data_IF_576422627551
#
_entry.id   IF_576422627551
#
_cell.length_a   1.000
_cell.length_b   1.000
_cell.length_c   1.000
_cell.angle_alpha   90.00
_cell.angle_beta   90.00
_cell.angle_gamma   90.00
#
_symmetry.space_group_name_H-M   'P 1'
#
loop_
_entity.id
_entity.type
_entity.pdbx_description
1 polymer ?
#
# COMPACT_ATOMS: atom_id res chain seq x y z
N UNK A 1 -21.10 -1.16 -13.02
CA UNK A 1 -20.11 -1.46 -13.03
C UNK A 1 -19.86 -1.02 -11.52
N UNK A 2 -19.40 -1.60 -10.21
CA UNK A 2 -18.90 -0.87 -8.90
C UNK A 2 -17.85 0.11 -9.36
N UNK A 3 -17.85 1.68 -8.67
CA UNK A 3 -16.70 2.04 -8.53
C UNK A 3 -15.44 1.93 -8.43
N UNK A 4 -14.07 1.94 -8.49
CA UNK A 4 -12.56 1.06 -8.38
C UNK A 4 -12.35 2.23 -7.81
N UNK A 5 -11.70 1.94 -6.12
CA UNK A 5 -10.23 3.02 -6.01
C UNK A 5 -9.24 2.28 -5.52
N UNK A 6 -8.37 2.94 -6.09
CA UNK A 6 -6.64 2.66 -6.08
C UNK A 6 -6.09 3.15 -5.07
N UNK A 7 -5.12 3.07 -4.41
CA UNK A 7 -4.61 3.92 -3.40
C UNK A 7 -3.62 3.39 -2.19
N UNK A 8 -2.60 3.88 -2.25
CA UNK A 8 -1.14 3.21 -2.21
C UNK A 8 -0.27 3.87 -1.00
N UNK A 9 0.84 3.44 -0.46
CA UNK A 9 1.11 3.72 0.97
C UNK A 9 2.91 3.80 0.59
N UNK A 10 3.76 4.09 0.87
CA UNK A 10 4.86 3.95 1.04
C UNK A 10 5.80 3.57 2.00
N UNK A 11 6.04 2.71 2.27
CA UNK A 11 7.10 1.79 3.50
C UNK A 11 7.90 2.69 3.94
N UNK A 12 7.58 4.48 4.70
CA UNK A 12 9.25 5.01 4.87
C UNK A 12 9.40 4.95 6.50
N UNK A 13 8.79 4.09 6.61
CA UNK A 13 9.00 3.50 8.68
C UNK A 13 7.96 3.76 9.43
N UNK A 14 7.57 4.15 10.53
CA UNK A 14 6.35 3.87 11.18
C UNK A 14 5.56 4.81 10.69
N UNK A 15 4.48 4.19 10.79
CA UNK A 15 2.87 4.66 10.64
C UNK A 15 2.55 5.68 11.82
N UNK A 16 2.30 6.56 11.15
CA UNK A 16 2.13 7.67 12.29
C UNK A 16 0.32 8.36 11.88
N UNK A 17 0.57 9.18 12.74
CA UNK A 17 -1.05 9.82 12.77
C UNK A 17 -1.45 10.93 11.55
N UNK A 18 -0.19 11.09 11.50
CA UNK A 18 -0.63 11.48 9.48
C UNK A 18 -1.10 10.13 8.40
N UNK A 19 -0.64 9.41 8.54
CA UNK A 19 -0.85 8.34 7.70
C UNK A 19 -2.34 7.63 8.26
N UNK A 20 -2.52 7.41 9.47
CA UNK A 20 -4.01 7.17 10.09
C UNK A 20 -4.84 7.94 9.43
N UNK A 21 -4.81 9.64 9.75
CA UNK A 21 -5.62 10.24 9.24
C UNK A 21 -6.41 10.92 8.19
N UNK A 22 -5.09 10.97 7.48
CA UNK A 22 -4.58 11.10 6.01
C UNK A 22 -5.34 10.16 4.90
N UNK A 23 -5.13 8.56 5.35
CA UNK A 23 -5.45 7.47 4.13
C UNK A 23 -6.47 6.82 5.10
N UNK A 24 -5.09 5.73 6.01
CA UNK A 24 -6.14 4.53 6.81
C UNK A 24 -7.58 4.96 7.18
N UNK A 25 -7.68 5.91 7.62
CA UNK A 25 -9.16 6.06 8.42
C UNK A 25 -9.69 6.19 7.18
N UNK A 26 -9.96 6.71 6.16
CA UNK A 26 -10.34 6.97 4.95
C UNK A 26 -10.55 5.70 4.40
N UNK A 27 -9.80 4.68 3.99
CA UNK A 27 -10.06 3.45 3.65
C UNK A 27 -10.79 2.47 4.45
N UNK A 28 -10.61 2.17 5.85
CA UNK A 28 -11.44 1.71 6.22
C UNK A 28 -12.79 1.89 6.43
N UNK A 29 -13.50 3.12 5.96
CA UNK A 29 -14.44 3.52 5.54
C UNK A 29 -15.03 3.24 3.90
N UNK A 30 -13.98 3.28 3.00
CA UNK A 30 -14.67 3.31 1.72
C UNK A 30 -14.63 2.13 0.99
N UNK A 31 -13.83 0.90 1.67
CA UNK A 31 -13.85 -0.75 1.90
C UNK A 31 -15.74 -1.03 1.52
N UNK A 32 -16.39 -0.23 2.50
CA UNK A 32 -17.62 -0.93 2.73
C UNK A 32 -18.66 -0.09 1.32
N UNK A 33 -18.21 0.92 0.68
CA UNK A 33 -18.30 1.50 -0.09
C UNK A 33 -18.21 1.28 -1.93
N UNK A 34 -17.00 0.78 -1.89
CA UNK A 34 -16.45 0.93 -3.19
C UNK A 34 -15.84 -0.84 -3.52
N UNK A 35 -15.24 -0.68 -4.64
CA UNK A 35 -14.29 -1.84 -4.75
C UNK A 35 -12.71 -1.61 -4.58
N UNK A 36 -12.23 -1.98 -3.58
CA UNK A 36 -10.96 -0.94 -2.86
C UNK A 36 -9.36 -2.02 -3.32
N UNK A 37 -8.82 -1.14 -4.08
CA UNK A 37 -7.20 -1.86 -4.12
C UNK A 37 -6.10 -1.43 -3.51
N UNK A 38 -5.88 -1.39 -2.47
CA UNK A 38 -4.61 -0.54 -1.34
C UNK A 38 -3.28 -1.37 -1.42
N UNK A 39 -2.78 -0.95 -1.83
CA UNK A 39 -0.85 -1.38 -1.81
C UNK A 39 0.18 -0.51 -0.62
N UNK A 40 0.91 -1.17 -0.24
CA UNK A 40 2.42 -0.96 -0.25
C UNK A 40 3.16 -0.74 -1.49
N UNK A 41 3.35 0.36 -1.47
CA UNK A 41 4.59 0.44 -2.45
C UNK A 41 6.08 0.47 -2.26
N UNK A 42 6.53 -0.95 -2.51
CA UNK A 42 8.10 -0.85 -1.87
C UNK A 42 8.96 -0.60 -3.42
N UNK A 43 8.84 -1.21 -4.53
CA UNK A 43 9.09 -0.59 -5.55
C UNK A 43 9.33 1.07 -5.52
N UNK A 44 8.53 1.67 -5.16
CA UNK A 44 8.69 3.48 -5.31
C UNK A 44 9.59 3.81 -4.51
N UNK A 45 9.33 3.10 -2.97
CA UNK A 45 10.42 3.64 -1.95
C UNK A 45 12.12 3.40 -2.74
N UNK A 46 12.06 2.17 -3.50
CA UNK A 46 13.39 1.92 -3.76
C UNK A 46 14.46 3.18 -4.86
N UNK A 47 13.22 4.12 -5.05
CA UNK A 47 13.77 4.89 -6.12
C UNK A 47 14.86 6.58 -5.49
N UNK A 48 14.58 6.13 -4.34
CA UNK A 48 15.56 6.62 -2.96
C UNK A 48 15.96 6.41 -2.37
N UNK A 49 17.38 6.69 -1.59
CA UNK A 49 18.06 5.60 -0.73
C UNK A 49 17.85 5.26 0.29
N UNK A 50 18.08 3.61 -0.16
CA UNK A 50 16.96 2.84 0.94
C UNK A 50 18.00 1.53 1.64
N UNK A 51 17.59 0.85 2.94
CA UNK A 51 18.52 -0.58 3.56
C UNK A 51 17.38 -1.50 3.25
N UNK A 52 18.27 -2.46 2.48
CA UNK A 52 17.16 -3.56 2.20
C UNK A 52 16.80 -4.12 3.04
N UNK A 53 17.41 -4.45 4.14
CA UNK A 53 16.97 -5.16 5.78
C UNK A 53 15.43 -4.78 6.03
N UNK A 54 15.70 -3.09 6.33
CA UNK A 54 14.79 -2.02 7.07
C UNK A 54 13.66 -1.59 5.98
N UNK A 55 13.68 -2.02 4.57
CA UNK A 55 12.42 -1.72 3.50
C UNK A 55 11.56 -2.86 3.47
N UNK A 56 12.34 -3.98 3.76
CA UNK A 56 11.54 -5.42 3.80
C UNK A 56 10.47 -5.38 5.14
N UNK A 57 11.49 -4.92 6.21
CA UNK A 57 10.66 -5.05 8.09
C UNK A 57 9.62 -3.68 7.71
N UNK A 58 9.81 -2.75 7.17
CA UNK A 58 8.94 -1.27 7.10
C UNK A 58 7.67 -1.92 6.11
N UNK A 59 7.61 -2.76 5.16
CA UNK A 59 6.87 -3.34 4.25
C UNK A 59 5.49 -4.31 5.07
N UNK A 60 6.18 -5.14 5.55
CA UNK A 60 5.27 -5.88 6.39
C UNK A 60 5.12 -5.40 7.62
N UNK A 61 5.56 -4.60 8.27
CA UNK A 61 4.98 -3.80 9.17
C UNK A 61 3.70 -2.82 9.15
N UNK A 62 4.10 -1.97 8.01
CA UNK A 62 2.54 -1.14 7.45
C UNK A 62 1.75 -2.23 7.06
N UNK A 63 1.89 -3.39 6.26
CA UNK A 63 0.68 -4.11 6.01
C UNK A 63 0.02 -4.53 7.16
N UNK A 64 0.68 -5.02 8.08
CA UNK A 64 -0.08 -5.48 9.18
C UNK A 64 -0.57 -4.39 9.90
N UNK A 65 0.27 -3.21 10.01
CA UNK A 65 -0.47 -2.15 10.63
C UNK A 65 -2.29 -1.93 10.10
N UNK A 66 -1.97 -1.51 8.70
CA UNK A 66 -3.32 -1.36 8.04
C UNK A 66 -4.16 -2.51 8.65
N UNK A 67 -3.75 -3.73 8.48
CA UNK A 67 -4.83 -4.40 8.54
C UNK A 67 -5.28 -4.59 10.51
N UNK A 68 -4.47 -4.07 10.98
CA UNK A 68 -4.86 -3.83 12.37
C UNK A 68 -5.45 -2.67 13.03
N UNK A 69 -5.77 -1.68 11.94
CA UNK A 69 -6.39 -0.42 11.67
C UNK A 69 -7.77 -0.90 11.15
N UNK A 70 -7.92 -1.54 10.86
CA UNK A 70 -9.31 -2.66 10.10
C UNK A 70 -9.49 -2.36 8.38
N UNK A 71 -8.64 -2.56 7.94
CA UNK A 71 -8.54 -2.56 6.64
C UNK A 71 -8.35 -4.00 6.22
N UNK A 72 -9.43 -4.40 5.32
CA UNK A 72 -9.65 -5.84 4.75
C UNK A 72 -8.85 -6.42 4.23
N UNK A 73 -8.13 -7.19 4.76
CA UNK A 73 -6.31 -7.91 3.85
C UNK A 73 -7.14 -8.21 2.59
N UNK A 74 -8.31 -8.53 1.96
CA UNK A 74 -8.34 -8.89 0.56
C UNK A 74 -8.41 -8.10 -0.46
N UNK A 75 -8.07 -6.42 0.56
CA UNK A 75 -8.13 -5.28 -0.26
C UNK A 75 -6.34 -5.07 -0.47
N UNK A 76 -5.68 -5.59 -0.09
CA UNK A 76 -4.56 -5.28 0.50
C UNK A 76 -3.29 -6.13 -0.32
N UNK A 77 -2.58 -5.50 -1.30
CA UNK A 77 -1.37 -6.21 -1.94
C UNK A 77 0.08 -5.37 -1.65
N UNK A 78 0.71 -6.01 -1.59
CA UNK A 78 2.93 -5.41 -2.11
C UNK A 78 2.88 -5.43 -3.51
N UNK A 79 3.27 -4.23 -3.55
CA UNK A 79 3.63 -3.49 -4.99
C UNK A 79 4.68 -5.10 -5.94
N UNK A 80 6.12 -5.17 -4.99
CA UNK A 80 6.87 -5.73 -5.74
C UNK A 80 6.39 -7.59 -5.64
N UNK A 81 5.06 -7.85 -4.96
CA UNK A 81 4.28 -9.42 -5.17
C UNK A 81 3.46 -9.50 -6.59
N UNK A 82 3.16 -8.47 -7.08
CA UNK A 82 2.45 -8.49 -8.29
C UNK A 82 3.22 -8.17 -9.37
N UNK A 83 4.10 -8.72 -10.09
CA UNK A 83 4.98 -8.63 -11.41
C UNK A 83 4.16 -7.70 -12.46
N UNK A 84 3.00 -7.61 -12.64
CA UNK A 84 2.39 -6.87 -13.37
C UNK A 84 2.87 -5.32 -13.48
N UNK A 85 2.82 -4.97 -12.41
CA UNK A 85 3.30 -3.48 -12.20
C UNK A 85 4.71 -3.23 -12.62
N UNK A 86 5.43 -3.73 -13.06
CA UNK A 86 6.98 -3.57 -13.40
C UNK A 86 6.73 -3.73 -14.92
N UNK A 87 5.93 -5.23 -15.42
CA UNK A 87 5.64 -5.26 -16.85
C UNK A 87 4.68 -4.36 -17.54
N UNK A 88 3.74 -3.34 -16.79
CA UNK A 88 3.11 -2.35 -17.55
C UNK A 88 3.67 -1.49 -17.30
N UNK A 89 4.74 -0.73 -16.44
CA UNK A 89 5.64 0.22 -16.34
C UNK A 89 6.22 0.27 -17.03
N UNK A 90 6.96 -0.89 -17.48
CA UNK A 90 7.79 -1.08 -18.57
C UNK A 90 7.11 -0.82 -20.12
N UNK A 91 5.82 -1.15 -20.21
CA UNK A 91 4.84 -0.79 -21.41
C UNK A 91 5.01 0.69 -21.73
N UNK A 92 4.44 0.99 -20.68
CA UNK A 92 4.30 2.60 -20.59
C UNK A 92 5.23 3.75 -20.73
N UNK A 93 6.73 3.56 -20.15
CA UNK A 93 7.47 4.06 -20.55
C UNK A 93 8.16 4.48 -22.20
#
# INVERSE_FOLDING_TARGET
MSKRVLSCIQPTGDMHFGNYFGAAKNWVRLQSQYECFYGVVNYHAMTMPFQPKKLRENTWDLLLNLMAVGVDPDRLFVQSLVPEHAELSWILN
#
